data_IF_623138652535
#
_entry.id   IF_623138652535
#
_cell.length_a   1.000
_cell.length_b   1.000
_cell.length_c   1.000
_cell.angle_alpha   90.00
_cell.angle_beta   90.00
_cell.angle_gamma   90.00
#
_symmetry.space_group_name_H-M   'P 1'
#
loop_
_entity.id
_entity.type
_entity.pdbx_description
1 polymer ?
#
# COMPACT_ATOMS: atom_id res chain seq x y z
N UNK A 1 -8.03 5.93 -24.34
CA UNK A 1 -9.13 4.90 -24.10
C UNK A 1 -9.83 6.19 -23.09
N UNK A 2 -9.90 6.64 -22.04
CA UNK A 2 -10.56 7.75 -20.98
C UNK A 2 -10.85 9.08 -21.99
N UNK A 3 -10.48 9.33 -22.58
CA UNK A 3 -11.59 10.76 -23.57
C UNK A 3 -12.18 9.84 -24.24
N UNK A 4 -12.91 9.04 -24.97
CA UNK A 4 -13.80 8.25 -25.40
C UNK A 4 -14.96 7.93 -24.10
N UNK A 5 -14.49 8.00 -22.94
CA UNK A 5 -15.19 6.92 -21.66
C UNK A 5 -16.38 8.25 -21.63
N UNK A 6 -15.45 9.88 -21.54
CA UNK A 6 -15.97 10.71 -20.85
C UNK A 6 -16.63 11.20 -21.73
N UNK A 7 -16.31 11.49 -23.39
CA UNK A 7 -17.14 12.04 -23.95
C UNK A 7 -18.50 11.20 -24.27
N UNK A 8 -18.42 9.93 -23.86
CA UNK A 8 -19.86 9.26 -23.60
C UNK A 8 -20.58 9.59 -22.26
N UNK A 9 -19.90 9.28 -21.07
CA UNK A 9 -20.67 9.87 -20.31
C UNK A 9 -21.23 11.76 -20.22
N UNK A 10 -20.58 12.58 -20.91
CA UNK A 10 -20.90 13.77 -21.38
C UNK A 10 -22.19 13.91 -21.97
N UNK A 11 -22.10 12.61 -23.02
CA UNK A 11 -23.57 12.66 -23.74
C UNK A 11 -24.81 12.26 -22.75
N UNK A 12 -24.52 11.23 -22.32
CA UNK A 12 -25.57 10.11 -21.22
C UNK A 12 -24.54 10.11 -19.72
N UNK A 13 -25.32 10.88 -18.68
CA UNK A 13 -24.62 10.62 -17.37
C UNK A 13 -25.21 9.60 -16.77
N UNK A 14 -26.47 8.89 -17.35
CA UNK A 14 -27.05 7.58 -16.47
C UNK A 14 -25.90 6.44 -17.12
N UNK A 15 -25.23 6.65 -17.20
CA UNK A 15 -24.07 5.31 -18.12
C UNK A 15 -22.83 5.47 -16.82
N UNK A 16 -22.89 6.52 -16.04
CA UNK A 16 -21.66 6.74 -15.16
C UNK A 16 -21.91 5.86 -13.93
N UNK A 17 -22.60 5.33 -13.32
CA UNK A 17 -23.00 4.22 -12.52
C UNK A 17 -22.18 2.57 -12.94
N UNK A 18 -22.84 2.17 -14.20
CA UNK A 18 -22.13 1.08 -14.63
C UNK A 18 -20.59 1.52 -14.99
N UNK A 19 -20.34 2.13 -15.63
CA UNK A 19 -18.80 2.32 -16.17
C UNK A 19 -17.70 2.71 -14.92
N UNK A 20 -17.59 2.99 -13.77
CA UNK A 20 -17.55 3.20 -12.60
C UNK A 20 -17.56 1.89 -12.06
N UNK A 21 -18.56 1.08 -11.97
CA UNK A 21 -18.76 -0.41 -10.93
C UNK A 21 -17.64 -0.56 -11.81
N UNK A 22 -17.69 -0.65 -13.16
CA UNK A 22 -16.65 -1.75 -14.11
C UNK A 22 -15.12 -1.83 -13.73
N UNK A 23 -15.07 -0.27 -13.74
CA UNK A 23 -13.74 0.01 -13.23
C UNK A 23 -13.06 -0.33 -12.08
N UNK A 24 -14.09 -0.27 -11.00
CA UNK A 24 -13.93 -1.07 -9.72
C UNK A 24 -14.17 -2.41 -9.56
N UNK A 25 -14.50 -3.06 -10.68
CA UNK A 25 -14.70 -4.79 -10.65
C UNK A 25 -13.22 -4.69 -11.23
N UNK A 26 -12.80 -4.18 -12.01
CA UNK A 26 -11.28 -4.72 -12.67
C UNK A 26 -10.23 -4.02 -12.49
N UNK A 27 -10.49 -3.52 -10.93
CA UNK A 27 -9.24 -2.74 -10.41
C UNK A 27 -7.83 -3.28 -10.25
N UNK A 28 -6.91 -3.09 -10.68
CA UNK A 28 -5.90 -3.70 -10.91
C UNK A 28 -5.18 -4.04 -9.22
N UNK A 29 -4.86 -5.45 -9.34
CA UNK A 29 -4.35 -5.51 -7.88
C UNK A 29 -2.59 -5.87 -7.53
N UNK A 30 -2.23 -6.07 -8.71
CA UNK A 30 -0.68 -6.20 -8.92
C UNK A 30 0.02 -5.50 -9.09
N UNK A 31 -0.18 -4.81 -10.28
CA UNK A 31 0.12 -3.61 -11.15
C UNK A 31 0.12 -2.09 -11.36
N UNK A 32 0.99 -1.71 -10.22
CA UNK A 32 1.22 -0.43 -9.39
C UNK A 32 1.02 1.20 -10.59
N UNK A 33 1.58 0.53 -12.02
CA UNK A 33 1.64 1.74 -12.87
C UNK A 33 0.42 1.70 -13.81
N UNK A 34 -0.94 0.37 -13.53
CA UNK A 34 -2.19 0.35 -14.11
C UNK A 34 -3.21 0.84 -12.94
N UNK A 35 -2.53 0.95 -12.08
CA UNK A 35 -3.30 1.30 -10.99
C UNK A 35 -3.59 3.05 -11.06
N UNK A 36 -2.37 3.42 -11.11
CA UNK A 36 -1.92 4.81 -11.66
C UNK A 36 -2.91 5.47 -12.27
N UNK A 37 -2.31 4.96 -13.50
CA UNK A 37 -3.68 4.87 -14.89
C UNK A 37 -4.84 5.13 -14.46
N UNK A 38 -5.34 3.86 -13.49
CA UNK A 38 -7.18 3.71 -13.13
C UNK A 38 -7.71 4.92 -12.48
N UNK A 39 -6.56 5.20 -11.35
CA UNK A 39 -6.82 6.68 -10.24
C UNK A 39 -6.88 7.84 -11.83
N UNK A 40 -6.11 7.87 -12.50
CA UNK A 40 -6.26 9.01 -13.71
C UNK A 40 -7.70 9.29 -14.69
N UNK A 41 -7.92 8.21 -15.03
CA UNK A 41 -8.87 7.61 -15.73
C UNK A 41 -10.25 8.10 -14.98
N UNK A 42 -10.43 7.49 -13.66
CA UNK A 42 -10.74 7.87 -12.77
C UNK A 42 -11.63 9.39 -12.38
N UNK A 43 -10.28 9.91 -12.23
CA UNK A 43 -10.55 11.37 -11.59
C UNK A 43 -11.12 12.48 -12.87
N UNK A 44 -10.75 11.99 -14.24
CA UNK A 44 -11.24 12.76 -15.62
C UNK A 44 -12.74 12.44 -15.36
N UNK A 45 -13.40 11.29 -14.88
CA UNK A 45 -14.47 10.95 -15.23
C UNK A 45 -15.05 11.62 -14.03
N UNK A 46 -15.15 12.09 -12.76
CA UNK A 46 -15.23 12.59 -11.53
C UNK A 46 -15.39 14.08 -11.86
N UNK A 47 -14.44 14.54 -12.98
CA UNK A 47 -14.67 16.06 -13.13
C UNK A 47 -15.76 16.06 -14.26
N UNK A 48 -16.48 15.52 -14.59
CA UNK A 48 -18.22 15.73 -15.11
C UNK A 48 -18.79 15.05 -15.20
N UNK A 49 -18.55 14.08 -13.75
CA UNK A 49 -19.89 13.87 -13.39
C UNK A 49 -20.81 14.41 -12.50
N UNK A 50 -22.32 14.15 -12.78
CA UNK A 50 -23.39 14.70 -11.97
C UNK A 50 -23.28 14.51 -10.34
N UNK A 51 -23.65 15.56 -9.72
CA UNK A 51 -24.07 15.33 -8.58
C UNK A 51 -25.08 14.10 -8.08
N UNK A 52 -26.32 13.97 -8.56
CA UNK A 52 -27.27 12.73 -8.79
C UNK A 52 -26.66 11.53 -8.94
N UNK A 53 -25.80 11.51 -10.03
CA UNK A 53 -24.90 9.87 -10.23
C UNK A 53 -23.74 9.66 -9.20
N UNK A 54 -23.10 10.57 -8.87
CA UNK A 54 -22.17 10.66 -7.52
C UNK A 54 -22.32 10.03 -6.16
N UNK A 55 -23.70 10.22 -5.98
CA UNK A 55 -24.53 9.35 -4.67
C UNK A 55 -24.39 8.57 -5.02
N UNK A 56 -24.39 7.50 -6.14
CA UNK A 56 -24.97 5.89 -6.22
C UNK A 56 -23.76 5.42 -6.42
N UNK A 57 -22.26 5.92 -6.81
CA UNK A 57 -21.16 5.66 -6.84
C UNK A 57 -20.24 5.59 -5.68
N UNK A 58 -20.30 6.94 -4.78
CA UNK A 58 -19.39 7.48 -3.61
C UNK A 58 -19.15 6.35 -2.55
N UNK A 59 -19.94 5.20 -2.54
CA UNK A 59 -19.20 4.51 -1.07
C UNK A 59 -18.59 3.88 -1.85
N UNK A 60 -18.60 2.66 -2.69
CA UNK A 60 -17.99 1.81 -3.85
C UNK A 60 -16.61 2.73 -4.44
N UNK A 61 -16.77 3.48 -4.77
CA UNK A 61 -15.59 4.39 -4.47
C UNK A 61 -14.67 4.76 -4.05
N UNK A 62 -15.00 5.77 -2.60
CA UNK A 62 -14.02 5.65 -1.33
C UNK A 62 -13.55 4.23 -0.79
N UNK A 63 -14.61 3.60 -0.55
CA UNK A 63 -13.91 2.21 -0.31
C UNK A 63 -12.63 1.82 -1.11
N UNK A 64 -12.48 1.97 -2.21
CA UNK A 64 -11.42 1.86 -3.23
C UNK A 64 -9.99 2.86 -3.24
N UNK A 65 -10.71 4.11 -2.93
CA UNK A 65 -9.65 5.04 -2.68
C UNK A 65 -9.06 4.67 -1.10
N UNK A 66 -9.30 4.64 0.34
CA UNK A 66 -9.55 4.45 0.78
C UNK A 66 -8.13 3.31 1.06
N UNK A 67 -7.88 2.44 0.34
CA UNK A 67 -7.04 0.95 -0.10
C UNK A 67 -6.20 2.08 -0.80
N UNK A 68 -5.87 2.30 -1.99
CA UNK A 68 -4.71 3.39 -2.72
C UNK A 68 -4.12 4.23 -1.82
N UNK A 69 -4.83 5.33 -0.74
CA UNK A 69 -4.04 6.38 0.14
C UNK A 69 -3.42 5.49 1.21
N UNK A 70 -3.81 3.54 1.33
CA UNK A 70 -3.19 2.81 2.37
C UNK A 70 -2.07 2.02 1.43
N UNK A 71 -2.00 2.10 0.18
CA UNK A 71 -0.56 1.52 -0.32
C UNK A 71 0.63 1.80 -0.09
N UNK A 72 1.25 0.91 -0.18
CA UNK A 72 2.77 1.10 0.49
C UNK A 72 3.45 1.83 -0.58
N UNK A 73 2.58 1.49 -2.22
CA UNK A 73 3.63 2.24 -3.46
C UNK A 73 3.41 3.30 -3.63
N UNK A 74 4.06 4.40 -3.10
CA UNK A 74 4.32 5.99 -2.85
C UNK A 74 3.38 6.41 -4.10
N UNK A 75 3.20 5.96 -5.06
CA UNK A 75 2.96 6.59 -6.83
C UNK A 75 1.39 6.80 -6.77
N UNK A 76 0.56 5.05 -6.03
CA UNK A 76 -0.31 5.13 -6.13
C UNK A 76 -1.56 5.96 -4.71
N UNK A 77 -0.36 6.21 -3.55
CA UNK A 77 -0.95 6.88 -2.27
C UNK A 77 -1.10 8.49 -3.01
N UNK A 78 0.52 8.91 -3.52
CA UNK A 78 0.17 10.14 -3.54
C UNK A 78 -1.51 10.35 -4.75
N UNK A 79 -1.17 9.53 -5.90
CA UNK A 79 -2.28 9.75 -7.34
C UNK A 79 -3.20 9.68 -6.68
N UNK A 80 -3.54 8.97 -5.55
CA UNK A 80 -5.36 9.20 -5.11
C UNK A 80 -5.25 10.42 -4.21
N UNK A 81 -4.35 10.73 -2.92
CA UNK A 81 -4.37 11.84 -2.16
C UNK A 81 -4.28 13.24 -3.11
N UNK A 82 -4.46 13.24 -4.49
CA UNK A 82 -3.96 14.28 -5.35
C UNK A 82 -5.95 14.63 -5.92
N UNK A 83 -6.54 13.57 -5.65
CA UNK A 83 -8.18 14.26 -5.42
C UNK A 83 -8.64 15.23 -4.72
N UNK A 84 -7.58 15.21 -3.18
CA UNK A 84 -7.86 16.62 -2.71
C UNK A 84 -7.31 17.85 -3.15
N UNK A 85 -6.75 18.03 -4.27
CA UNK A 85 -6.16 19.14 -4.97
C UNK A 85 -7.51 19.53 -5.84
N UNK A 86 -8.68 19.22 -6.35
CA UNK A 86 -9.36 18.90 -7.41
C UNK A 86 -10.71 19.78 -6.57
N UNK A 87 -10.80 20.36 -6.93
CA UNK A 87 -11.64 21.43 -6.02
C UNK A 87 -13.53 20.86 -6.39
N UNK A 88 -13.38 20.56 -7.54
CA UNK A 88 -14.80 19.87 -8.19
C UNK A 88 -15.15 18.52 -7.11
N UNK A 89 -14.19 17.51 -7.25
CA UNK A 89 -14.48 16.74 -6.60
C UNK A 89 -14.40 16.79 -4.64
N UNK A 90 -13.54 18.37 -4.23
CA UNK A 90 -13.58 18.26 -3.04
C UNK A 90 -15.13 18.61 -2.72
N UNK A 91 -16.09 19.34 -3.26
CA UNK A 91 -16.99 19.84 -3.45
C UNK A 91 -17.87 19.01 -2.85
N UNK A 92 -17.67 17.74 -4.07
CA UNK A 92 -18.75 16.51 -3.99
C UNK A 92 -18.66 15.58 -2.59
N UNK A 93 -17.63 15.71 -2.39
CA UNK A 93 -16.58 15.40 -1.07
C UNK A 93 -17.46 16.07 0.09
N UNK A 94 -17.59 17.47 0.35
CA UNK A 94 -18.26 18.45 1.00
C UNK A 94 -19.79 18.18 1.27
N UNK A 95 -20.31 17.88 0.39
CA UNK A 95 -21.93 17.73 0.15
C UNK A 95 -22.47 16.34 0.72
N UNK A 96 -21.48 15.38 0.72
CA UNK A 96 -21.78 13.85 0.86
C UNK A 96 -20.71 13.09 2.23
N UNK A 97 -20.39 14.49 2.83
CA UNK A 97 -18.89 14.03 3.98
C UNK A 97 -19.60 13.18 4.98
N UNK A 98 -20.95 13.00 5.47
CA UNK A 98 -21.73 11.91 6.30
C UNK A 98 -21.65 10.81 5.97
N UNK A 99 -21.11 10.44 4.42
CA UNK A 99 -21.50 9.15 4.17
C UNK A 99 -19.81 8.48 3.65
N UNK A 100 -19.00 9.52 3.55
CA UNK A 100 -17.67 9.50 2.99
C UNK A 100 -16.43 9.73 3.73
N UNK A 101 -16.49 10.77 5.02
CA UNK A 101 -15.89 10.60 6.03
C UNK A 101 -15.30 9.25 6.81
N UNK A 102 -16.38 8.93 6.89
CA UNK A 102 -16.07 7.88 8.10
C UNK A 102 -15.49 6.75 7.23
N UNK A 103 -15.63 6.44 6.03
CA UNK A 103 -15.02 5.79 5.06
C UNK A 103 -13.27 6.05 4.85
N UNK A 104 -13.23 7.25 4.99
CA UNK A 104 -11.82 7.44 4.51
C UNK A 104 -10.88 7.95 5.84
N UNK A 105 -11.64 7.76 6.78
CA UNK A 105 -11.07 8.31 7.98
C UNK A 105 -10.19 7.21 8.84
N UNK A 106 -10.47 6.23 8.78
CA UNK A 106 -9.29 4.98 9.14
C UNK A 106 -8.40 4.88 8.50
N UNK A 107 -8.30 5.04 6.62
CA UNK A 107 -6.83 4.50 6.63
C UNK A 107 -6.20 6.15 6.62
N UNK A 108 -6.36 7.48 6.26
CA UNK A 108 -5.94 8.48 6.68
C UNK A 108 -5.31 8.95 8.33
N UNK A 109 -5.99 8.38 9.51
CA UNK A 109 -5.49 8.28 10.46
C UNK A 109 -4.57 7.42 10.31
N UNK A 110 -5.28 6.43 10.38
CA UNK A 110 -3.60 4.99 10.47
C UNK A 110 -1.96 5.82 9.74
N UNK A 111 -2.62 5.91 8.51
CA UNK A 111 -1.28 6.10 7.77
C UNK A 111 -0.69 7.35 7.95
N UNK A 112 -0.94 8.26 8.68
CA UNK A 112 -0.61 9.85 9.35
C UNK A 112 0.15 9.50 10.42
N UNK A 113 0.54 7.87 10.57
CA UNK A 113 1.35 7.86 11.70
C UNK A 113 2.78 7.00 11.31
N UNK A 114 2.48 6.09 10.29
CA UNK A 114 2.96 5.00 10.19
C UNK A 114 3.53 4.93 8.51
N UNK A 115 3.27 6.09 7.58
CA UNK A 115 3.55 5.92 6.24
C UNK A 115 5.00 6.21 6.34
N UNK A 116 5.79 5.27 5.22
CA UNK A 116 7.23 5.64 5.30
C UNK A 116 8.04 6.96 4.67
N UNK A 117 7.11 7.50 3.58
CA UNK A 117 7.37 8.66 2.69
C UNK A 117 7.18 9.81 2.92
N UNK A 118 7.73 10.56 3.46
CA UNK A 118 7.31 12.16 3.89
C UNK A 118 6.23 12.81 3.13
N UNK A 119 6.35 12.69 1.86
CA UNK A 119 5.48 14.06 1.29
C UNK A 119 4.40 13.11 1.36
N UNK A 120 4.12 11.88 1.24
CA UNK A 120 2.57 11.29 1.35
C UNK A 120 2.03 11.25 2.94
N UNK A 121 2.90 11.68 4.14
CA UNK A 121 2.61 11.84 5.03
C UNK A 121 2.05 13.30 5.34
N UNK A 122 2.78 14.51 4.42
CA UNK A 122 2.37 15.75 4.37
C UNK A 122 0.78 15.85 3.60
N UNK A 123 0.73 15.27 2.38
CA UNK A 123 -0.75 15.00 1.76
C UNK A 123 -1.45 14.28 2.80
N UNK A 124 -1.95 13.29 3.71
CA UNK A 124 -2.45 12.73 4.13
C UNK A 124 -2.95 13.95 5.41
N UNK A 125 -1.76 14.72 5.96
CA UNK A 125 -2.22 15.71 6.97
C UNK A 125 -2.76 17.13 6.38
N UNK A 126 -3.07 16.92 4.88
CA UNK A 126 -3.62 18.27 4.47
C UNK A 126 -4.82 17.58 3.88
N UNK A 127 -5.00 16.55 3.98
CA UNK A 127 -6.49 15.83 3.61
C UNK A 127 -7.23 15.61 4.84
N UNK A 128 -6.51 15.07 5.90
CA UNK A 128 -6.95 15.51 7.21
C UNK A 128 -7.49 16.46 7.77
N UNK A 129 -6.68 17.56 7.31
CA UNK A 129 -7.10 19.33 7.47
C UNK A 129 -8.17 19.72 7.17
N UNK A 130 -8.56 19.46 5.94
CA UNK A 130 -9.49 19.49 4.73
C UNK A 130 -11.10 18.95 5.48
N UNK A 131 -10.85 17.85 5.76
CA UNK A 131 -12.25 16.93 6.63
C UNK A 131 -12.52 17.59 7.61
N UNK A 132 -11.49 18.01 8.66
CA UNK A 132 -11.76 18.81 9.75
C UNK A 132 -12.33 19.96 9.51
N UNK A 133 -11.97 20.81 8.96
CA UNK A 133 -12.48 22.20 8.48
C UNK A 133 -14.20 22.19 7.68
N UNK A 134 -13.78 20.88 7.38
CA UNK A 134 -15.62 20.74 6.17
C UNK A 134 -16.62 20.60 7.58
N UNK A 135 -16.11 19.76 8.29
CA UNK A 135 -17.15 19.37 9.68
C UNK A 135 -16.48 18.93 10.74
N UNK A 136 -16.15 19.75 11.83
CA UNK A 136 -15.25 19.42 12.81
C UNK A 136 -16.25 18.11 13.66
N UNK A 137 -17.57 18.34 13.81
CA UNK A 137 -17.99 17.36 14.85
C UNK A 137 -18.18 15.75 14.64
N UNK A 138 -18.06 15.82 12.93
CA UNK A 138 -18.02 14.43 12.55
C UNK A 138 -16.57 13.99 12.26
N UNK A 139 -15.75 14.99 12.13
CA UNK A 139 -14.64 14.72 12.22
C UNK A 139 -14.09 13.75 13.76
N UNK A 140 -14.66 14.89 14.51
CA UNK A 140 -14.15 14.35 15.64
C UNK A 140 -15.42 12.78 16.46
N UNK A 141 -16.22 13.10 15.86
CA UNK A 141 -17.01 11.53 16.09
C UNK A 141 -16.88 10.22 15.48
N UNK A 142 -16.13 10.80 14.20
CA UNK A 142 -15.20 9.40 13.67
C UNK A 142 -13.71 8.91 14.37
N UNK A 143 -12.90 10.45 14.97
CA UNK A 143 -11.84 10.31 15.97
C UNK A 143 -12.64 9.00 17.37
N UNK A 144 -13.47 9.60 17.82
CA UNK A 144 -14.27 8.43 19.07
C UNK A 144 -14.13 7.14 18.45
N UNK A 145 -15.36 7.09 17.54
CA UNK A 145 -15.77 5.78 16.70
C UNK A 145 -14.72 5.04 16.63
N UNK A 146 -13.40 5.56 15.25
CA UNK A 146 -12.22 4.81 15.55
C UNK A 146 -11.39 4.54 16.50
N UNK A 147 -11.47 4.99 17.74
CA UNK A 147 -10.52 4.82 18.63
C UNK A 147 -11.49 3.78 19.51
N UNK A 148 -12.87 3.28 19.91
CA UNK A 148 -13.91 2.57 19.82
C UNK A 148 -13.70 1.43 19.18
N UNK A 149 -13.50 1.10 17.80
CA UNK A 149 -13.83 -0.04 17.25
C UNK A 149 -11.83 -0.68 17.64
N UNK A 150 -10.90 0.39 17.50
CA UNK A 150 -10.01 0.00 17.95
C UNK A 150 -9.55 -0.95 19.17
N UNK A 151 -9.77 -0.24 19.98
CA UNK A 151 -10.38 -1.27 21.64
C UNK A 151 -10.87 -2.19 21.73
N UNK A 152 -12.24 -2.50 20.89
CA UNK A 152 -12.85 -3.39 20.60
C UNK A 152 -12.32 -4.96 19.60
N UNK A 153 -11.68 -4.30 18.65
CA UNK A 153 -10.66 -5.49 18.00
C UNK A 153 -9.47 -5.89 18.70
N UNK A 154 -8.78 -4.94 19.69
CA UNK A 154 -7.94 -5.43 21.04
C UNK A 154 -8.64 -6.67 21.93
N UNK A 155 -9.99 -6.57 22.28
CA UNK A 155 -10.67 -7.66 23.35
C UNK A 155 -10.72 -8.59 22.36
N UNK A 156 -11.61 -8.30 20.65
CA UNK A 156 -11.94 -9.77 19.84
C UNK A 156 -10.59 -10.55 20.31
N UNK A 157 -9.27 -9.52 20.31
CA UNK A 157 -7.95 -10.16 20.19
C UNK A 157 -7.67 -11.32 20.98
N UNK A 158 -7.78 -10.93 22.13
CA UNK A 158 -7.56 -11.41 23.53
C UNK A 158 -8.26 -12.61 23.89
N UNK A 159 -10.17 -12.41 23.25
CA UNK A 159 -10.83 -13.25 23.52
C UNK A 159 -10.64 -14.33 22.61
N UNK A 160 -10.43 -14.47 21.42
CA UNK A 160 -9.68 -15.66 20.59
C UNK A 160 -8.07 -16.05 20.96
N UNK A 161 -7.37 -15.05 21.98
CA UNK A 161 -5.94 -16.28 22.31
C UNK A 161 -6.74 -16.93 23.37
N UNK A 162 -7.52 -16.29 24.27
CA UNK A 162 -8.06 -17.63 25.40
C UNK A 162 -8.51 -18.45 25.11
N UNK A 163 -9.42 -18.63 23.75
CA UNK A 163 -9.96 -19.58 23.69
C UNK A 163 -9.05 -20.43 22.86
N UNK A 164 -7.95 -20.38 21.67
CA UNK A 164 -6.86 -20.87 21.63
C UNK A 164 -6.10 -21.49 22.93
N UNK A 165 -6.12 -20.62 23.76
CA UNK A 165 -4.85 -21.79 25.02
C UNK A 165 -6.19 -22.72 25.71
N UNK A 166 -7.42 -22.41 25.84
CA UNK A 166 -8.09 -23.65 25.93
C UNK A 166 -8.32 -24.66 25.37
N UNK A 167 -8.40 -24.76 24.07
CA UNK A 167 -8.16 -25.26 23.17
C UNK A 167 -7.05 -26.18 23.17
N UNK A 168 -5.54 -25.66 23.54
CA UNK A 168 -4.32 -25.87 23.32
C UNK A 168 -4.41 -27.12 24.71
N UNK A 169 -4.68 -26.39 25.92
CA UNK A 169 -4.65 -27.20 27.10
C UNK A 169 -5.64 -28.49 27.15
N UNK A 170 -6.79 -28.22 26.51
CA UNK A 170 -7.85 -29.75 26.27
C UNK A 170 -6.96 -30.56 25.43
N UNK A 171 -6.41 -29.93 24.52
CA UNK A 171 -5.87 -30.75 23.56
C UNK A 171 -4.29 -32.01 24.16
N UNK A 172 -3.83 -31.45 25.18
CA UNK A 172 -2.80 -31.48 25.87
C UNK A 172 -3.30 -32.43 27.00
N UNK A 173 -4.55 -32.71 27.33
CA UNK A 173 -5.15 -33.54 28.80
C UNK A 173 -5.60 -34.50 27.88
N UNK A 174 -5.91 -34.57 26.47
CA UNK A 174 -6.05 -35.64 25.68
C UNK A 174 -5.43 -37.07 25.81
N UNK A 175 -5.59 -38.34 26.57
CA UNK A 175 -4.87 -39.38 26.78
C UNK A 175 -4.65 -39.98 25.13
N UNK A 176 -4.82 -39.58 23.77
CA UNK A 176 -4.51 -39.74 22.57
C UNK A 176 -3.09 -38.90 22.30
N UNK A 177 -2.91 -37.26 23.07
CA UNK A 177 -2.04 -36.41 22.76
C UNK A 177 -0.48 -37.01 22.76
N UNK A 178 -0.33 -38.03 23.41
CA UNK A 178 1.10 -38.41 23.50
C UNK A 178 1.16 -38.76 21.80
N UNK A 179 0.22 -39.89 21.52
CA UNK A 179 0.13 -40.81 20.42
C UNK A 179 0.27 -39.40 19.28
N UNK A 180 -0.27 -38.57 18.92
CA UNK A 180 -0.86 -38.07 17.99
C UNK A 180 0.29 -36.66 18.03
N UNK A 181 0.99 -36.24 18.83
CA UNK A 181 2.47 -35.68 19.36
C UNK A 181 3.41 -36.02 18.90
N UNK A 182 3.66 -37.76 18.95
CA UNK A 182 4.47 -38.56 18.72
C UNK A 182 4.48 -38.70 16.73
N UNK A 183 3.44 -38.39 16.36
CA UNK A 183 2.92 -39.19 15.20
C UNK A 183 2.84 -37.97 14.39
N UNK A 184 2.93 -36.99 14.38
CA UNK A 184 3.24 -35.44 14.42
C UNK A 184 4.91 -35.28 13.95
N UNK A 185 5.65 -35.52 15.53
CA UNK A 185 6.90 -35.41 15.06
C UNK A 185 7.45 -36.89 14.61
N UNK A 186 6.94 -38.16 13.84
CA UNK A 186 7.49 -38.88 13.23
C UNK A 186 7.05 -38.66 11.55
N UNK A 187 5.99 -37.88 11.26
CA UNK A 187 5.29 -37.36 9.78
C UNK A 187 6.21 -36.62 9.99
N UNK A 188 7.81 -36.07 9.41
CA UNK A 188 8.16 -35.88 8.42
C UNK A 188 7.34 -36.34 7.40
N UNK A 189 7.61 -35.37 6.33
CA UNK A 189 7.71 -35.76 4.80
C UNK A 189 8.35 -36.48 4.29
N UNK A 190 8.71 -37.78 3.70
CA UNK A 190 9.65 -37.74 3.02
C UNK A 190 9.88 -36.90 2.20
N UNK A 191 11.54 -36.17 2.20
CA UNK A 191 11.36 -35.37 0.87
C UNK A 191 11.46 -36.19 -0.31
N UNK A 192 10.78 -35.58 -1.15
CA UNK A 192 10.64 -35.89 -2.49
C UNK A 192 11.83 -34.75 -2.69
N UNK A 193 12.55 -35.49 -3.24
CA UNK A 193 14.34 -34.72 -3.61
C UNK A 193 13.73 -33.18 -4.68
N UNK A 194 13.60 -32.65 -4.10
CA UNK A 194 13.72 -31.27 -5.05
C UNK A 194 14.59 -30.46 -4.22
N UNK A 195 15.64 -30.20 -5.14
CA UNK A 195 16.86 -29.27 -4.57
C UNK A 195 16.10 -27.75 -3.72
N UNK A 196 15.86 -27.82 -2.49
CA UNK A 196 16.05 -26.55 -1.79
C UNK A 196 17.22 -26.62 -0.42
N UNK A 197 17.24 -25.37 -0.12
CA UNK A 197 18.81 -25.50 0.30
C UNK A 197 18.46 -25.71 2.24
N UNK A 198 19.44 -26.42 2.48
CA UNK A 198 19.22 -27.38 3.48
C UNK A 198 19.01 -26.83 4.99
N UNK A 199 18.70 -27.35 5.92
CA UNK A 199 18.23 -26.67 7.11
C UNK A 199 18.94 -25.97 7.55
N UNK A 200 20.32 -26.44 7.51
CA UNK A 200 21.33 -25.82 8.30
C UNK A 200 21.92 -24.23 7.41
N UNK A 201 21.01 -24.21 6.05
CA UNK A 201 21.44 -23.02 5.59
C UNK A 201 20.38 -21.57 6.12
N UNK A 202 19.30 -22.21 6.67
CA UNK A 202 18.57 -21.74 7.20
C UNK A 202 18.16 -21.02 8.56
N UNK A 203 18.68 -22.12 9.68
CA UNK A 203 19.25 -21.60 10.77
C UNK A 203 20.46 -20.73 10.56
N UNK A 204 21.81 -20.70 9.32
CA UNK A 204 22.59 -19.56 9.33
C UNK A 204 21.93 -18.04 9.26
N UNK A 205 21.21 -18.16 7.62
CA UNK A 205 20.39 -17.16 7.64
C UNK A 205 19.58 -16.33 8.79
N UNK A 206 18.53 -17.07 9.29
CA UNK A 206 17.80 -16.86 10.64
C UNK A 206 19.08 -16.05 11.80
N UNK A 207 20.57 -16.83 12.04
CA UNK A 207 21.09 -16.03 12.75
C UNK A 207 21.80 -14.70 12.39
N UNK A 208 21.90 -14.42 11.16
CA UNK A 208 22.14 -13.53 9.99
C UNK A 208 21.07 -12.74 10.20
N UNK A 209 20.24 -12.55 9.76
CA UNK A 209 19.40 -11.75 10.24
C UNK A 209 18.60 -11.16 11.51
N UNK A 210 19.18 -12.28 12.73
CA UNK A 210 18.74 -11.07 13.98
C UNK A 210 20.36 -10.64 14.37
N UNK A 211 21.66 -11.01 14.13
CA UNK A 211 22.48 -10.43 14.14
C UNK A 211 22.57 -8.65 13.58
N UNK A 212 21.89 -8.78 12.08
CA UNK A 212 22.13 -7.54 11.44
C UNK A 212 20.91 -7.00 11.99
N UNK A 213 19.89 -7.65 12.57
CA UNK A 213 18.68 -6.25 13.16
C UNK A 213 19.05 -6.34 14.97
N UNK A 214 19.89 -6.86 14.99
CA UNK A 214 20.79 -6.48 16.60
C UNK A 214 21.59 -5.11 16.45
N UNK A 215 22.34 -5.23 15.65
CA UNK A 215 23.23 -4.10 15.08
C UNK A 215 22.51 -2.92 14.34
N UNK A 216 21.18 -3.11 13.77
CA UNK A 216 20.87 -1.87 13.04
C UNK A 216 20.01 -1.11 14.41
N UNK A 217 19.71 -1.95 15.70
CA UNK A 217 19.28 -1.20 17.17
C UNK A 217 20.14 -0.86 17.55
N UNK A 218 21.29 -1.06 17.42
CA UNK A 218 22.46 -0.46 18.42
C UNK A 218 22.76 0.83 17.66
N UNK A 219 22.45 1.05 16.30
CA UNK A 219 22.78 2.20 15.57
C UNK A 219 22.17 3.31 15.81
N UNK A 220 20.72 2.75 16.03
CA UNK A 220 19.82 3.85 16.12
C UNK A 220 19.50 4.16 17.55
N UNK A 221 20.75 3.81 18.43
CA UNK A 221 20.94 4.14 19.83
C UNK A 221 22.45 5.51 19.78
N UNK A 222 23.03 5.56 18.57
CA UNK A 222 24.02 6.55 18.48
C UNK A 222 23.05 7.55 17.71
N UNK A 223 22.81 8.88 18.04
CA UNK A 223 22.92 10.23 17.65
C UNK A 223 23.83 10.59 17.10
N UNK A 224 24.34 10.42 15.72
CA UNK A 224 25.74 10.90 14.82
C UNK A 224 24.57 11.79 13.79
N UNK A 225 25.29 12.90 13.10
CA UNK A 225 24.79 13.30 12.18
C UNK A 225 24.93 12.86 10.70
N UNK A 226 24.47 12.28 9.75
CA UNK A 226 24.57 11.66 8.74
C UNK A 226 25.30 12.42 7.44
N UNK A 227 25.97 12.31 7.94
CA UNK A 227 27.46 12.92 6.86
C UNK A 227 27.56 11.47 5.52
N UNK A 228 26.89 12.10 4.29
CA UNK A 228 26.98 10.70 3.63
C UNK A 228 28.36 10.20 2.64
N UNK A 229 29.05 8.98 3.39
CA UNK A 229 30.50 8.79 2.78
C UNK A 229 29.81 8.24 1.34
N UNK A 230 30.60 8.63 0.12
CA UNK A 230 30.58 7.66 -0.86
C UNK A 230 31.44 6.66 -0.67
N UNK A 231 30.43 5.42 -0.85
CA UNK A 231 31.28 4.34 -1.60
C UNK A 231 32.26 4.36 -2.20
N UNK A 232 33.60 3.43 -1.95
CA UNK A 232 34.74 3.43 -3.17
C UNK A 232 34.16 1.86 -2.97
N UNK A 233 33.90 1.63 -4.43
CA UNK A 233 33.83 -0.13 -4.47
C UNK A 233 35.21 -0.04 -5.44
N UNK A 234 35.95 -1.27 -4.79
CA UNK A 234 36.99 -1.34 -5.84
C UNK A 234 36.81 -1.52 -7.03
N UNK A 235 37.90 -0.35 -8.05
CA UNK A 235 36.94 -0.56 -9.52
C UNK A 235 37.59 -1.76 -10.21
N UNK A 236 37.10 -2.44 -10.52
CA UNK A 236 36.89 -3.50 -11.67
C UNK A 236 37.97 -3.16 -12.69
N UNK A 237 39.35 -3.50 -13.23
CA UNK A 237 39.75 -3.48 -14.30
C UNK A 237 39.16 -3.74 -15.51
N UNK A 238 38.31 -5.19 -15.51
CA UNK A 238 38.11 -5.43 -17.05
C UNK A 238 36.37 -4.46 -16.96
N UNK A 239 35.48 -4.02 -16.13
CA UNK A 239 34.86 -3.29 -16.06
C UNK A 239 35.53 -1.91 -17.01
N UNK A 240 36.75 -1.22 -16.39
CA UNK A 240 37.14 -0.17 -16.84
C UNK A 240 37.57 -0.47 -18.50
N UNK A 241 38.61 -1.57 -18.86
CA UNK A 241 38.81 -2.00 -19.97
C UNK A 241 37.58 -2.41 -21.06
N UNK A 242 36.90 -2.41 -20.50
CA UNK A 242 35.47 -2.63 -21.64
C UNK A 242 34.99 -0.99 -22.03
N UNK A 243 35.07 -0.35 -20.99
CA UNK A 243 34.47 1.10 -21.31
C UNK A 243 35.51 1.61 -22.24
N UNK A 244 36.28 1.37 -22.17
CA UNK A 244 37.64 2.27 -22.74
C UNK A 244 38.12 2.16 -24.16
N UNK A 245 37.42 0.19 -24.65
CA UNK A 245 37.47 -0.37 -25.67
C UNK A 245 36.08 -0.05 -26.59
N UNK A 246 35.46 0.36 -25.86
CA UNK A 246 33.98 0.80 -26.55
C UNK A 246 34.64 2.67 -26.85
N UNK A 247 34.74 2.61 -27.94
CA UNK A 247 35.00 4.01 -28.86
C UNK A 247 33.48 4.14 -29.28
N UNK A 248 32.76 5.11 -29.15
CA UNK A 248 31.48 5.58 -30.11
C UNK A 248 31.56 5.98 -31.45
N UNK A 249 30.35 5.14 -32.27
CA UNK A 249 29.96 4.67 -33.50
C UNK A 249 29.62 6.48 -33.99
N UNK A 250 30.42 7.43 -33.90
CA UNK A 250 30.67 8.78 -34.21
C UNK A 250 31.90 9.57 -35.09
N UNK A 251 32.78 8.84 -35.04
CA UNK A 251 34.33 9.28 -35.52
C UNK A 251 34.49 8.28 -37.48
N UNK A 252 33.21 8.10 -37.87
CA UNK A 252 33.39 7.45 -39.44
C UNK A 252 32.13 8.50 -40.08
N UNK A 253 32.32 9.54 -40.18
CA UNK A 253 31.50 10.09 -41.25
C UNK A 253 32.61 10.92 -42.05
N UNK A 254 33.15 10.67 -43.47
CA UNK A 254 33.97 11.10 -44.44
C UNK A 254 33.04 12.99 -44.64
N UNK A 255 33.94 13.88 -43.90
CA UNK A 255 33.89 15.53 -44.64
C UNK A 255 34.10 15.06 -46.47
N UNK A 256 33.31 14.88 -46.85
CA UNK A 256 33.50 15.33 -48.32
C UNK A 256 32.35 16.59 -48.83
N UNK A 257 32.83 17.43 -49.72
CA UNK A 257 32.04 18.72 -49.83
C UNK A 257 31.16 18.84 -51.37
N UNK A 258 29.87 19.52 -50.72
CA UNK A 258 30.29 20.70 -51.61
C UNK A 258 28.90 21.63 -50.73
#
# INVERSE_FOLDING_TARGET
MAYCVVQFLEKDSTLTEPVVMALLKYWPKTHSPKEVMFLNELEEILDVIEPSEFVKIMEPLFRQLAKCVSSPHFQVAERALYYWNNEYIMSLISDNAAKILPIMFPSLYRNSKTHWNKTIHGLIYNALKLFMEMNQKLFDDCTQQFKAEKLKEKLKMKEREEAWVKIENLAKANPQYSVCSQASAMSLPVAVETDGPLFEDVQMLRKTVNEEALQAQKDLKKDRPLVRRKSELPQDLHTKSALEAHSRAEELVPQDGR
#
